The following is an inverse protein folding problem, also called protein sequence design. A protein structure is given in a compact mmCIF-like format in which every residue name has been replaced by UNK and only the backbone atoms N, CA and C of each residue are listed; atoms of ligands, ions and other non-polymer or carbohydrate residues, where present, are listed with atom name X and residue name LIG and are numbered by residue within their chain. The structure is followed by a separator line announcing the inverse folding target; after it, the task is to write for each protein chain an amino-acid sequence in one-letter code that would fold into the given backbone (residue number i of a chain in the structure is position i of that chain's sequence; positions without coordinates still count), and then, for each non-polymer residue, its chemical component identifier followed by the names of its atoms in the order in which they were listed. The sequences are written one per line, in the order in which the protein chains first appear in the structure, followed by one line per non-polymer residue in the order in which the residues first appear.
data_IF_401880957962
#
_entry.id   IF_401880957962
#
_cell.length_a   1.000
_cell.length_b   1.000
_cell.length_c   1.000
_cell.angle_alpha   90.00
_cell.angle_beta   90.00
_cell.angle_gamma   90.00
#
_symmetry.space_group_name_H-M   'P 1'
#
loop_
_entity.id
_entity.type
_entity.pdbx_description
1 polymer ?
#
# COMPACT_ATOMS: atom_id res chain seq x y z
N UNK A 1 46.69 22.01 -25.63
CA UNK A 1 46.43 21.54 -25.06
C UNK A 1 44.82 21.69 -25.39
N UNK A 2 43.78 21.19 -26.05
CA UNK A 2 42.67 21.15 -26.53
C UNK A 2 41.29 21.73 -25.69
N UNK A 3 40.80 22.68 -25.80
CA UNK A 3 39.76 23.10 -25.25
C UNK A 3 38.85 22.05 -24.27
N UNK A 4 38.65 20.91 -25.47
CA UNK A 4 37.72 19.31 -24.58
C UNK A 4 38.36 18.75 -23.48
N UNK A 5 39.43 19.02 -23.32
CA UNK A 5 40.12 18.37 -22.38
C UNK A 5 39.93 19.19 -21.40
N UNK A 6 39.66 19.94 -20.83
CA UNK A 6 39.52 21.21 -19.74
C UNK A 6 38.20 21.08 -19.43
N UNK A 7 37.57 21.45 -20.60
CA UNK A 7 35.89 20.61 -19.88
C UNK A 7 35.74 19.13 -19.00
N UNK A 8 35.88 18.22 -19.56
CA UNK A 8 36.52 16.81 -19.27
C UNK A 8 36.61 16.65 -17.97
N UNK A 9 37.98 17.08 -17.70
CA UNK A 9 38.36 17.28 -16.08
C UNK A 9 37.55 18.17 -15.13
N UNK A 10 36.65 19.17 -15.98
CA UNK A 10 35.61 19.43 -14.54
C UNK A 10 34.80 18.74 -14.46
N UNK A 11 34.04 18.41 -15.21
CA UNK A 11 32.61 17.64 -14.97
C UNK A 11 33.23 16.04 -13.85
N UNK A 12 34.79 15.99 -14.46
CA UNK A 12 34.65 14.83 -13.69
C UNK A 12 35.41 15.33 -12.10
N UNK A 13 35.73 16.38 -11.84
CA UNK A 13 35.89 16.67 -10.55
C UNK A 13 34.43 16.66 -10.03
N UNK A 14 33.10 17.41 -10.58
CA UNK A 14 32.10 17.52 -10.00
C UNK A 14 31.37 16.01 -8.97
N UNK A 15 31.21 15.53 -10.39
CA UNK A 15 31.11 13.63 -9.60
C UNK A 15 31.49 12.96 -8.86
N UNK A 16 33.50 13.33 -8.61
CA UNK A 16 34.23 12.77 -7.65
C UNK A 16 33.58 13.69 -6.21
N UNK A 17 33.18 15.20 -6.40
CA UNK A 17 32.94 15.40 -5.17
C UNK A 17 31.31 15.27 -4.62
N UNK A 18 30.56 15.05 -5.52
CA UNK A 18 29.36 14.68 -4.92
C UNK A 18 29.02 13.12 -4.94
N UNK A 19 29.86 12.31 -4.88
CA UNK A 19 29.91 10.80 -4.48
C UNK A 19 30.84 10.92 -3.20
N UNK A 20 31.94 11.77 -2.85
CA UNK A 20 32.29 12.15 -1.90
C UNK A 20 31.33 12.60 -0.91
N UNK A 21 30.18 13.08 -0.69
CA UNK A 21 29.37 14.08 -0.13
C UNK A 21 28.37 12.78 0.29
N UNK A 22 28.05 11.98 -0.41
CA UNK A 22 26.90 10.92 -0.60
C UNK A 22 27.30 10.50 0.15
N UNK A 23 28.65 9.26 0.17
CA UNK A 23 29.09 8.33 0.75
C UNK A 23 29.34 8.98 2.72
N UNK A 24 29.65 10.44 2.59
CA UNK A 24 29.66 10.71 4.17
C UNK A 24 28.62 11.02 4.77
N UNK A 25 27.49 12.04 4.23
CA UNK A 25 26.22 11.90 4.53
C UNK A 25 25.82 10.13 5.00
N UNK A 26 26.15 9.45 4.58
CA UNK A 26 25.59 7.68 5.18
C UNK A 26 26.38 6.93 5.99
N UNK A 27 27.31 8.02 6.21
CA UNK A 27 28.39 7.50 7.21
C UNK A 27 27.92 7.94 8.50
N UNK A 28 27.49 9.89 8.88
CA UNK A 28 27.12 10.06 10.11
C UNK A 28 25.21 10.10 10.32
N UNK A 29 24.80 8.32 10.97
CA UNK A 29 23.90 8.32 11.13
C UNK A 29 22.88 9.37 11.84
N UNK A 30 22.62 9.65 11.57
CA UNK A 30 21.16 10.48 12.80
C UNK A 30 20.19 9.82 12.45
N UNK A 31 19.90 9.08 13.90
CA UNK A 31 19.18 8.52 14.90
C UNK A 31 19.50 7.72 16.24
N UNK A 32 20.07 8.55 16.95
CA UNK A 32 19.83 8.60 18.50
C UNK A 32 17.71 9.24 18.80
N UNK A 33 17.23 7.94 18.79
CA UNK A 33 15.93 8.27 18.87
C UNK A 33 15.55 7.11 20.19
N UNK A 34 15.96 8.13 21.39
CA UNK A 34 15.91 7.58 22.97
C UNK A 34 13.95 7.43 22.88
N UNK A 35 13.50 6.36 22.65
CA UNK A 35 12.07 6.12 22.60
C UNK A 35 12.38 4.69 22.83
N UNK A 36 12.18 4.03 24.43
CA UNK A 36 12.07 3.21 25.27
C UNK A 36 10.73 2.19 24.88
N UNK A 37 11.00 1.89 23.85
CA UNK A 37 10.29 0.50 23.64
C UNK A 37 11.09 -0.84 23.79
N UNK A 38 10.36 -1.75 24.78
CA UNK A 38 11.15 -3.16 25.03
C UNK A 38 11.63 -3.54 24.35
N UNK A 39 13.07 -3.84 24.15
CA UNK A 39 14.07 -3.96 23.24
C UNK A 39 13.83 -6.07 23.24
N UNK A 40 12.87 -6.30 22.60
CA UNK A 40 12.77 -7.76 22.07
C UNK A 40 13.75 -7.60 20.83
N UNK A 41 14.89 -7.48 20.75
CA UNK A 41 15.98 -7.75 19.27
C UNK A 41 15.39 -8.74 18.88
N UNK A 42 15.52 -7.80 17.28
CA UNK A 42 14.70 -9.02 16.57
C UNK A 42 16.03 -9.94 15.96
N UNK A 43 16.85 -10.52 16.46
CA UNK A 43 18.09 -11.53 16.08
C UNK A 43 17.15 -12.47 15.31
N UNK A 44 15.79 -12.92 15.57
CA UNK A 44 15.69 -14.37 14.81
C UNK A 44 15.29 -14.07 13.11
N UNK A 45 15.36 -12.31 12.76
CA UNK A 45 14.72 -13.04 11.62
C UNK A 45 15.79 -12.66 10.63
N UNK A 46 16.62 -12.16 11.17
CA UNK A 46 18.30 -12.18 10.56
C UNK A 46 18.90 -13.52 10.16
N UNK A 47 18.08 -14.67 11.30
CA UNK A 47 19.39 -15.91 11.43
C UNK A 47 18.75 -17.02 10.57
N UNK A 48 17.21 -16.57 10.41
CA UNK A 48 16.11 -17.18 9.50
C UNK A 48 16.47 -17.02 7.75
N UNK A 49 16.80 -15.95 7.36
CA UNK A 49 17.11 -15.38 6.07
C UNK A 49 18.59 -16.08 5.50
N UNK A 50 19.65 -16.14 6.60
CA UNK A 50 20.70 -16.82 6.76
C UNK A 50 20.85 -18.57 5.97
N UNK A 51 19.92 -19.14 6.70
CA UNK A 51 19.52 -20.49 7.04
C UNK A 51 18.91 -20.91 5.04
N UNK A 52 18.17 -20.04 4.81
CA UNK A 52 17.60 -19.82 3.41
C UNK A 52 18.39 -20.63 2.52
N UNK A 53 18.30 -21.55 1.39
CA UNK A 53 18.78 -21.58 0.04
C UNK A 53 18.72 -20.61 -0.87
N UNK A 54 19.49 -20.27 -1.69
CA UNK A 54 19.29 -18.81 -2.70
C UNK A 54 17.62 -18.83 -3.64
N UNK A 55 17.49 -20.25 -3.71
CA UNK A 55 15.93 -20.50 -4.47
C UNK A 55 15.12 -19.66 -3.31
N UNK A 56 15.03 -20.41 -2.33
CA UNK A 56 13.87 -19.88 -1.12
C UNK A 56 14.04 -18.57 -0.83
N UNK A 57 15.07 -17.66 -0.73
CA UNK A 57 15.49 -16.19 -0.65
C UNK A 57 14.41 -15.93 -2.04
N UNK A 58 15.22 -16.36 -2.98
CA UNK A 58 14.25 -15.78 -4.22
C UNK A 58 12.63 -15.81 -4.60
N UNK A 59 12.22 -17.32 -3.85
CA UNK A 59 10.82 -16.78 -3.66
C UNK A 59 10.19 -16.14 -2.74
N UNK A 60 10.79 -15.56 -1.90
CA UNK A 60 10.61 -14.79 -0.63
C UNK A 60 10.33 -13.55 -0.72
N UNK A 61 11.78 -12.82 -1.55
CA UNK A 61 12.02 -11.65 -1.91
C UNK A 61 11.16 -10.62 -2.19
N UNK A 62 10.83 -9.74 -1.02
CA UNK A 62 10.16 -8.41 -1.00
C UNK A 62 10.06 -8.10 -2.91
N UNK A 63 11.15 -7.57 -3.61
CA UNK A 63 11.72 -7.84 -4.96
C UNK A 63 11.07 -8.44 -6.01
N UNK A 64 10.89 -9.57 -5.61
CA UNK A 64 9.92 -10.70 -6.58
C UNK A 64 8.49 -10.50 -6.38
N UNK A 65 8.25 -10.21 -5.31
CA UNK A 65 6.27 -9.82 -4.97
C UNK A 65 6.00 -8.34 -5.66
N UNK A 66 7.04 -7.15 -5.22
CA UNK A 66 6.80 -6.21 -6.54
C UNK A 66 6.72 -5.96 -8.15
N UNK A 67 7.85 -6.95 -8.40
CA UNK A 67 7.67 -7.64 -9.62
C UNK A 67 7.21 -8.56 -10.35
N UNK A 68 6.02 -9.38 -9.60
CA UNK A 68 4.64 -9.47 -9.89
C UNK A 68 3.73 -8.59 -10.00
N UNK A 69 3.41 -7.68 -9.12
CA UNK A 69 2.64 -6.53 -9.10
C UNK A 69 2.36 -5.96 -10.36
N UNK A 70 3.64 -4.84 -10.81
CA UNK A 70 4.31 -4.72 -11.55
C UNK A 70 3.75 -5.07 -13.38
N UNK A 71 3.98 -6.38 -12.88
CA UNK A 71 4.02 -7.70 -13.84
C UNK A 71 2.24 -7.52 -14.35
N UNK A 72 1.34 -7.36 -12.97
CA UNK A 72 0.43 -8.03 -13.58
C UNK A 72 -0.86 -6.74 -13.63
N UNK A 73 -0.22 -5.54 -13.48
CA UNK A 73 -0.94 -4.22 -13.53
C UNK A 73 -0.49 -3.88 -15.28
N UNK A 74 0.99 -4.21 -15.26
CA UNK A 74 1.31 -4.16 -16.58
C UNK A 74 0.34 -4.39 -17.74
N UNK A 75 0.13 -6.18 -17.54
CA UNK A 75 -0.60 -6.61 -17.99
C UNK A 75 -2.12 -6.13 -18.26
N UNK A 76 -2.56 -5.95 -17.13
CA UNK A 76 -4.16 -5.32 -16.92
C UNK A 76 -4.26 -4.35 -18.00
N UNK A 77 -3.24 -2.97 -17.99
CA UNK A 77 -3.24 -1.90 -18.94
C UNK A 77 -2.82 -1.89 -20.33
N UNK A 78 -2.45 -3.42 -20.70
CA UNK A 78 -2.41 -3.63 -22.25
C UNK A 78 -3.57 -4.33 -22.65
N UNK A 79 -4.50 -4.73 -21.86
CA UNK A 79 -5.82 -5.47 -21.96
C UNK A 79 -6.97 -4.27 -22.19
N UNK A 80 -6.77 -3.32 -21.38
CA UNK A 80 -8.01 -1.81 -21.68
C UNK A 80 -6.69 -0.85 -22.61
N UNK A 81 -7.27 -0.08 -23.48
CA UNK A 81 -6.34 1.21 -24.01
C UNK A 81 -6.84 2.97 -23.17
N UNK A 82 -7.85 2.66 -22.50
CA UNK A 82 -8.88 3.83 -22.06
C UNK A 82 -8.24 4.22 -20.61
N UNK A 83 -7.48 3.32 -19.50
CA UNK A 83 -7.88 3.17 -17.98
C UNK A 83 -6.42 2.90 -17.79
N UNK A 84 -5.63 3.18 -18.64
CA UNK A 84 -4.19 3.34 -18.13
C UNK A 84 -3.44 4.41 -16.82
N UNK A 85 -4.19 5.14 -16.68
CA UNK A 85 -3.86 6.18 -15.76
C UNK A 85 -4.45 5.83 -14.42
N UNK A 86 -5.60 5.62 -14.25
CA UNK A 86 -6.08 5.10 -13.31
C UNK A 86 -5.58 3.47 -12.39
N UNK A 87 -5.38 3.13 -13.60
CA UNK A 87 -4.94 1.30 -12.99
C UNK A 87 -3.37 1.64 -12.52
N UNK A 88 -2.52 2.91 -13.33
CA UNK A 88 -1.18 3.21 -12.33
C UNK A 88 -1.25 3.70 -10.95
N UNK A 89 -2.63 4.74 -10.72
CA UNK A 89 -2.42 4.90 -9.40
C UNK A 89 -3.59 3.69 -8.41
N UNK A 90 -4.18 2.76 -8.82
CA UNK A 90 -4.45 1.79 -8.34
C UNK A 90 -3.20 0.62 -7.75
N UNK A 91 -2.29 0.76 -8.61
CA UNK A 91 -1.00 0.10 -8.60
C UNK A 91 -0.47 0.77 -7.46
N UNK A 92 -0.10 1.67 -7.58
CA UNK A 92 0.75 2.65 -6.70
C UNK A 92 0.13 2.38 -4.88
N UNK A 93 -1.04 2.26 -4.85
CA UNK A 93 -1.99 2.47 -3.73
C UNK A 93 -2.20 0.93 -2.70
N UNK A 94 -1.98 -0.33 -4.13
CA UNK A 94 -2.15 -1.61 -3.94
C UNK A 94 -1.21 -2.39 -3.09
N UNK A 95 -1.31 -3.41 -2.36
CA UNK A 95 -0.45 -3.92 -1.36
C UNK A 95 -0.06 -5.31 -2.07
N UNK A 96 0.59 -5.60 -2.18
CA UNK A 96 1.21 -7.30 -2.62
C UNK A 96 1.38 -7.83 -1.69
N UNK A 97 1.49 -9.33 -1.35
CA UNK A 97 1.95 -10.44 -0.92
C UNK A 97 1.93 -11.82 -1.34
N UNK A 98 2.45 -12.80 -1.27
CA UNK A 98 2.39 -14.29 -1.80
C UNK A 98 2.53 -14.88 -0.08
N UNK A 99 1.46 -15.73 0.14
CA UNK A 99 0.95 -16.63 0.83
C UNK A 99 1.86 -17.87 0.60
N UNK A 100 2.37 -18.63 1.60
CA UNK A 100 2.71 -20.36 1.34
C UNK A 100 3.66 -20.21 0.21
N UNK A 101 4.59 -19.09 -0.40
CA UNK A 101 5.59 -19.25 -0.73
C UNK A 101 6.54 -20.49 -0.71
N UNK A 102 7.10 -21.03 -1.82
CA UNK A 102 7.72 -22.41 -1.58
C UNK A 102 8.55 -22.42 -3.16
N UNK A 103 9.51 -22.66 -3.15
CA UNK A 103 10.73 -23.26 -4.11
C UNK A 103 10.34 -24.67 -4.58
N UNK A 104 10.05 -24.95 -6.17
CA UNK A 104 9.45 -26.34 -6.33
C UNK A 104 11.06 -26.90 -7.14
N UNK A 105 11.65 -25.77 -7.45
CA UNK A 105 12.86 -26.31 -8.41
C UNK A 105 14.08 -25.08 -8.78
N UNK A 106 15.38 -25.16 -8.66
CA UNK A 106 16.28 -24.07 -8.32
C UNK A 106 17.43 -24.85 -9.81
N UNK A 107 17.12 -23.95 -10.56
CA UNK A 107 18.36 -24.12 -11.72
C UNK A 107 20.11 -23.22 -11.29
N UNK A 108 21.09 -23.55 -10.67
CA UNK A 108 22.49 -23.26 -10.75
C UNK A 108 23.12 -22.68 -11.49
N UNK A 109 22.62 -23.29 -12.90
CA UNK A 109 23.23 -22.92 -13.98
C UNK A 109 22.56 -21.51 -14.37
N UNK A 110 21.40 -20.56 -14.48
CA UNK A 110 20.61 -20.00 -14.32
C UNK A 110 20.41 -19.00 -13.42
N UNK A 111 20.57 -19.20 -12.27
CA UNK A 111 20.40 -18.83 -10.92
C UNK A 111 18.59 -18.71 -10.86
N UNK A 112 18.04 -19.72 -11.75
CA UNK A 112 16.14 -19.31 -11.92
C UNK A 112 15.83 -20.36 -10.56
N UNK A 113 15.20 -19.54 -10.42
CA UNK A 113 14.16 -20.59 -9.06
C UNK A 113 12.61 -19.97 -9.34
N UNK A 114 12.15 -21.62 -10.03
CA UNK A 114 10.60 -21.64 -9.71
C UNK A 114 10.11 -21.76 -8.52
N UNK A 115 8.80 -21.35 -8.17
CA UNK A 115 8.49 -21.16 -7.22
C UNK A 115 6.82 -20.95 -7.34
N UNK A 116 5.64 -21.52 -6.09
CA UNK A 116 4.92 -22.00 -6.08
C UNK A 116 4.14 -21.20 -5.23
N UNK A 117 2.96 -20.29 -4.80
CA UNK A 117 2.53 -19.65 -3.92
C UNK A 117 0.80 -19.05 -4.38
N UNK A 118 0.29 -18.39 -3.22
CA UNK A 118 -0.88 -17.76 -3.10
C UNK A 118 -0.59 -16.50 -3.38
N UNK A 119 -1.03 -15.46 -4.51
CA UNK A 119 -1.47 -14.18 -4.15
C UNK A 119 -2.34 -13.63 -4.20
N UNK A 120 -2.02 -12.82 -2.84
CA UNK A 120 -2.66 -11.82 -2.15
C UNK A 120 -2.70 -10.29 -2.72
N UNK A 121 -3.76 -9.56 -3.53
CA UNK A 121 -3.29 -8.47 -3.83
C UNK A 121 -4.27 -7.92 -2.53
N UNK A 122 -4.41 -6.50 -2.22
CA UNK A 122 -5.03 -5.80 -1.01
C UNK A 122 -5.50 -4.48 -1.82
N UNK A 123 -6.43 -3.93 -1.91
CA UNK A 123 -6.84 -3.05 -2.70
C UNK A 123 -6.90 -1.81 -1.47
N UNK A 124 -6.65 -0.55 -2.37
CA UNK A 124 -6.39 0.65 -1.38
C UNK A 124 -8.57 0.65 -1.45
N UNK A 125 -8.85 1.08 -0.31
CA UNK A 125 -10.43 2.02 0.13
C UNK A 125 -10.98 2.80 -0.75
N UNK A 126 -12.09 2.53 -1.10
CA UNK A 126 -12.98 3.38 -2.30
C UNK A 126 -13.14 2.40 -3.59
N UNK A 127 -11.82 1.16 -3.91
CA UNK A 127 -11.85 0.46 -4.93
C UNK A 127 -13.05 -0.83 -4.92
N UNK A 128 -13.65 -0.96 -3.67
CA UNK A 128 -14.59 -2.16 -3.46
C UNK A 128 -15.96 -2.38 -4.26
N UNK A 129 -16.47 -1.03 -5.18
CA UNK A 129 -17.22 -1.24 -5.94
C UNK A 129 -17.28 -1.75 -7.20
N UNK A 130 -15.92 -1.49 -7.98
CA UNK A 130 -15.09 -2.02 -8.52
C UNK A 130 -15.09 -3.03 -8.55
N UNK A 131 -14.64 -3.92 -7.70
CA UNK A 131 -14.14 -5.33 -7.57
C UNK A 131 -15.27 -6.27 -6.53
N UNK A 132 -16.78 -5.87 -7.27
CA UNK A 132 -17.78 -6.94 -6.49
C UNK A 132 -17.58 -7.03 -4.77
N UNK A 133 -17.58 -5.53 -4.35
CA UNK A 133 -17.15 -5.34 -2.61
C UNK A 133 -15.96 -5.55 -2.09
N UNK A 134 -15.19 -6.33 -3.05
CA UNK A 134 -13.71 -6.98 -2.13
C UNK A 134 -13.04 -5.94 -2.52
N UNK A 135 -11.90 -5.61 -1.68
CA UNK A 135 -10.63 -5.68 -1.25
C UNK A 135 -9.37 -6.47 -1.95
N UNK A 136 -9.65 -7.69 -1.76
CA UNK A 136 -8.51 -8.72 -1.90
C UNK A 136 -8.75 -9.76 -2.96
N UNK A 137 -8.14 -9.53 -3.96
CA UNK A 137 -8.01 -10.32 -5.04
C UNK A 137 -6.64 -11.69 -4.74
N UNK A 138 -7.75 -12.68 -5.03
CA UNK A 138 -6.45 -13.80 -5.05
C UNK A 138 -6.12 -14.57 -6.11
N UNK A 139 -4.61 -15.20 -6.30
CA UNK A 139 -4.45 -16.25 -7.37
C UNK A 139 -3.62 -16.79 -6.94
N UNK A 140 -4.03 -18.68 -7.37
CA UNK A 140 -2.49 -19.51 -7.25
C UNK A 140 -1.70 -19.25 -8.26
N UNK A 141 -0.38 -19.06 -7.79
CA UNK A 141 0.55 -18.68 -8.84
C UNK A 141 2.29 -19.74 -8.70
N UNK A 142 2.34 -19.74 -10.23
CA UNK A 142 3.43 -20.35 -10.63
C UNK A 142 4.41 -19.40 -11.12
N UNK A 143 5.53 -19.14 -10.76
CA UNK A 143 6.67 -18.14 -11.07
C UNK A 143 7.66 -18.54 -11.10
N UNK A 144 8.84 -18.03 -11.78
CA UNK A 144 10.15 -17.92 -12.42
C UNK A 144 10.55 -16.70 -11.71
N UNK A 145 11.70 -16.97 -10.72
CA UNK A 145 12.19 -15.78 -9.99
C UNK A 145 13.60 -15.35 -10.59
N UNK A 146 14.25 -14.55 -11.19
CA UNK A 146 15.51 -14.61 -11.54
C UNK A 146 16.48 -13.52 -10.93
N UNK A 147 17.88 -13.64 -10.33
CA UNK A 147 18.23 -12.72 -9.44
C UNK A 147 18.70 -11.58 -10.80
N UNK A 148 18.24 -10.27 -10.52
CA UNK A 148 19.09 -8.70 -10.95
C UNK A 148 20.32 -8.01 -10.72
N UNK A 149 20.85 -7.60 -11.24
CA UNK A 149 22.03 -6.61 -11.46
C UNK A 149 21.16 -6.15 -9.67
N UNK A 150 21.88 -6.44 -8.75
CA UNK A 150 22.01 -5.73 -7.32
C UNK A 150 21.01 -6.59 -6.96
N UNK A 151 21.16 -7.79 -6.74
CA UNK A 151 20.62 -9.15 -5.83
C UNK A 151 19.16 -8.74 -6.02
N UNK A 152 18.07 -8.15 -6.71
CA UNK A 152 16.45 -8.11 -6.52
C UNK A 152 15.88 -8.94 -7.13
N UNK A 153 15.10 -9.85 -6.58
CA UNK A 153 14.37 -11.08 -7.61
C UNK A 153 13.43 -9.97 -8.48
N UNK A 154 13.46 -11.06 -10.05
CA UNK A 154 12.31 -10.21 -10.92
C UNK A 154 11.93 -11.57 -11.26
N UNK A 155 10.29 -11.69 -11.69
CA UNK A 155 9.77 -12.66 -12.27
C UNK A 155 9.62 -12.43 -13.67
N UNK A 156 10.50 -13.36 -14.18
CA UNK A 156 10.37 -13.46 -16.10
C UNK A 156 9.33 -14.23 -16.62
N UNK A 157 8.54 -15.41 -15.91
CA UNK A 157 7.35 -16.08 -16.19
C UNK A 157 6.85 -16.10 -15.41
N UNK A 158 5.22 -16.21 -15.23
CA UNK A 158 4.64 -16.30 -14.45
C UNK A 158 2.79 -16.67 -15.04
N UNK A 159 2.21 -17.97 -14.10
CA UNK A 159 1.13 -18.43 -14.95
C UNK A 159 0.43 -18.41 -13.40
N UNK A 160 -0.92 -18.30 -13.62
CA UNK A 160 -2.39 -18.58 -12.89
C UNK A 160 -2.97 -16.96 -12.68
N UNK A 161 -1.98 -15.88 -12.71
CA UNK A 161 -2.91 -14.54 -12.85
C UNK A 161 -3.43 -14.33 -13.33
N UNK A 162 -4.12 -14.93 -14.52
CA UNK A 162 -5.06 -14.40 -15.77
C UNK A 162 -6.31 -13.96 -15.27
N UNK A 163 -7.16 -14.51 -14.26
CA UNK A 163 -8.11 -13.61 -13.58
C UNK A 163 -8.15 -12.62 -12.85
N UNK A 164 -7.03 -12.23 -12.48
CA UNK A 164 -6.78 -11.21 -11.70
C UNK A 164 -6.56 -9.82 -12.72
N UNK A 165 -5.81 -10.64 -14.05
CA UNK A 165 -5.35 -9.20 -14.63
C UNK A 165 -6.78 -9.00 -15.44
N UNK A 166 -7.50 -10.13 -16.16
CA UNK A 166 -8.63 -9.90 -16.64
C UNK A 166 -9.51 -9.12 -15.50
N UNK A 167 -9.96 -8.85 -14.34
CA UNK A 167 -11.06 -8.34 -13.63
C UNK A 167 -10.15 -7.16 -12.89
N UNK A 168 -8.78 -6.67 -13.59
CA UNK A 168 -8.48 -5.41 -13.05
C UNK A 168 -8.86 -4.67 -14.75
N UNK A 169 -8.52 -5.32 -15.51
CA UNK A 169 -8.71 -4.75 -16.82
C UNK A 169 -10.37 -4.23 -17.32
N UNK A 170 -11.43 -5.11 -17.05
CA UNK A 170 -12.47 -4.82 -16.56
C UNK A 170 -13.35 -4.08 -15.98
N UNK A 171 -12.29 -3.21 -14.79
CA UNK A 171 -12.73 -2.38 -13.50
C UNK A 171 -13.49 -1.36 -14.05
N UNK A 172 -14.80 -1.10 -13.30
CA UNK A 172 -14.76 0.26 -13.91
C UNK A 172 -14.48 1.18 -13.27
N UNK A 173 -13.08 1.86 -13.72
CA UNK A 173 -12.51 2.96 -12.33
C UNK A 173 -12.79 4.42 -12.73
N UNK A 174 -13.75 4.38 -14.12
CA UNK A 174 -13.96 6.32 -14.39
C UNK A 174 -15.35 6.35 -14.10
N UNK A 175 -16.38 5.90 -13.70
CA UNK A 175 -17.60 5.94 -13.41
C UNK A 175 -17.86 6.72 -11.99
N UNK A 176 -16.36 6.66 -11.22
CA UNK A 176 -16.35 7.15 -9.41
C UNK A 176 -15.65 8.34 -9.98
N UNK A 177 -14.47 8.54 -10.65
CA UNK A 177 -14.10 9.90 -10.71
C UNK A 177 -14.70 11.12 -10.63
N UNK A 178 -15.81 11.18 -11.30
CA UNK A 178 -16.30 12.25 -11.59
C UNK A 178 -17.40 12.05 -10.68
N UNK A 179 -17.77 11.05 -10.17
CA UNK A 179 -19.06 11.64 -8.56
C UNK A 179 -18.40 12.08 -7.01
N UNK A 180 -17.27 11.92 -7.22
CA UNK A 180 -16.39 12.26 -5.83
C UNK A 180 -16.11 14.24 -5.92
N UNK A 181 -15.88 14.62 -7.26
CA UNK A 181 -15.98 16.27 -8.05
C UNK A 181 -17.25 16.39 -7.45
N UNK A 182 -18.33 16.12 -7.88
CA UNK A 182 -19.78 16.54 -7.51
C UNK A 182 -20.01 16.70 -5.89
N UNK A 183 -19.23 15.88 -5.11
CA UNK A 183 -20.31 15.87 -4.05
C UNK A 183 -19.35 16.62 -2.65
N UNK A 184 -17.94 17.58 -3.44
CA UNK A 184 -17.10 18.17 -2.94
C UNK A 184 -16.96 19.79 -3.32
N UNK A 185 -17.91 19.25 -4.72
CA UNK A 185 -18.76 20.78 -4.91
C UNK A 185 -20.04 21.11 -4.38
N UNK A 186 -19.29 21.50 -2.64
CA UNK A 186 -20.65 22.04 -2.05
C UNK A 186 -21.73 22.83 -2.80
N UNK A 187 -22.37 22.60 -3.36
CA UNK A 187 -23.59 23.35 -4.02
C UNK A 187 -23.65 24.82 -3.83
N UNK A 188 -22.81 26.00 -4.32
CA UNK A 188 -22.44 27.44 -4.49
C UNK A 188 -23.47 27.44 -3.26
N UNK A 189 -23.45 27.82 -2.14
CA UNK A 189 -23.90 28.16 -0.80
C UNK A 189 -24.03 29.44 -0.95
N UNK A 190 -25.42 29.40 -2.43
CA UNK A 190 -26.13 31.08 -3.06
C UNK A 190 -26.19 31.75 -1.23
N UNK A 191 -25.19 32.88 -0.84
CA UNK A 191 -25.43 33.60 0.22
C UNK A 191 -26.56 33.77 0.65
N UNK A 192 -27.14 32.61 1.65
CA UNK A 192 -28.39 33.47 2.45
C UNK A 192 -28.39 34.67 2.37
N UNK A 193 -28.72 35.12 2.12
CA UNK A 193 -28.66 37.13 2.34
C UNK A 193 -29.43 36.53 4.06
N UNK A 194 -28.65 36.68 4.70
CA UNK A 194 -28.83 36.73 6.48
C UNK A 194 -29.77 37.57 6.70
N UNK A 195 -30.96 37.10 5.96
CA UNK A 195 -32.53 37.79 6.38
C UNK A 195 -32.46 38.21 7.83
N UNK A 196 -32.14 39.69 8.84
CA UNK A 196 -31.71 39.77 9.97
C UNK A 196 -33.23 40.05 10.68
N UNK A 197 -34.55 39.79 10.02
CA UNK A 197 -35.89 39.73 10.62
C UNK A 197 -36.11 38.17 10.97
N UNK A 198 -35.42 37.52 11.47
CA UNK A 198 -35.89 36.73 12.52
C UNK A 198 -36.46 37.18 13.62
N UNK A 199 -37.79 36.70 13.98
CA UNK A 199 -38.46 37.15 15.07
C UNK A 199 -37.63 36.76 16.34
N UNK A 200 -37.61 37.45 17.15
CA UNK A 200 -37.03 37.11 18.69
C UNK A 200 -37.12 35.71 18.80
N UNK A 201 -36.30 34.94 19.08
CA UNK A 201 -36.97 33.53 20.16
C UNK A 201 -38.00 33.74 20.77
N UNK A 202 -39.00 33.41 20.62
CA UNK A 202 -40.29 33.04 21.69
C UNK A 202 -39.56 32.52 22.72
N UNK A 203 -39.27 32.93 23.86
CA UNK A 203 -39.03 31.85 24.86
C UNK A 203 -39.87 30.67 25.12
N UNK A 204 -39.35 29.57 24.40
CA UNK A 204 -40.44 28.07 24.32
C UNK A 204 -40.25 27.52 26.21
N UNK A 205 -41.37 28.32 26.36
CA UNK A 205 -41.58 27.76 28.20
C UNK A 205 -41.74 26.27 28.19
N UNK A 206 -40.65 25.73 28.60
CA UNK A 206 -40.66 24.08 28.90
C UNK A 206 -41.91 24.20 29.34
N UNK A 207 -42.69 22.71 28.58
CA UNK A 207 -44.04 21.95 28.81
C UNK A 207 -43.65 21.32 30.31
N UNK A 208 -44.43 21.82 31.36
CA UNK A 208 -44.46 21.03 32.32
C UNK A 208 -45.16 19.99 32.32
N UNK A 209 -45.33 19.19 31.47
CA UNK A 209 -46.14 18.16 30.83
C UNK A 209 -44.93 16.72 30.63
N UNK A 210 -43.73 16.92 30.27
CA UNK A 210 -43.12 16.01 29.60
C UNK A 210 -42.63 14.97 30.82
N UNK A 211 -43.37 13.50 30.94
CA UNK A 211 -43.07 12.67 31.63
C UNK A 211 -41.14 12.45 32.19
N UNK A 212 -41.06 12.53 33.26
CA UNK A 212 -39.65 12.48 33.82
C UNK A 212 -39.29 10.86 32.97
N UNK A 213 -38.63 10.81 32.57
CA UNK A 213 -37.73 9.69 31.55
C UNK A 213 -37.40 9.08 33.12
N UNK A 214 -37.60 7.91 33.22
CA UNK A 214 -37.02 7.58 35.03
C UNK A 214 -35.63 7.08 34.36
N UNK A 215 -34.68 7.97 34.69
CA UNK A 215 -33.88 7.35 34.42
C UNK A 215 -32.62 6.55 35.28
N UNK A 216 -32.87 5.07 34.46
CA UNK A 216 -32.16 3.84 34.70
C UNK A 216 -30.58 4.75 34.56
N UNK A 217 -30.16 4.59 35.57
CA UNK A 217 -28.28 5.06 35.44
C UNK A 217 -27.84 4.56 34.53
N UNK A 218 -26.94 4.74 33.67
CA UNK A 218 -26.38 4.06 32.23
C UNK A 218 -25.57 3.20 33.02
N UNK A 219 -24.88 3.27 34.47
CA UNK A 219 -24.06 1.86 34.93
C UNK A 219 -24.93 0.25 34.67
N UNK A 220 -26.18 0.67 34.49
CA UNK A 220 -27.33 -0.73 33.73
C UNK A 220 -27.12 -1.08 33.18
N UNK A 221 -26.35 -0.27 32.17
CA UNK A 221 -26.32 -0.85 30.39
C UNK A 221 -25.07 -1.97 30.37
N UNK A 222 -24.32 -2.06 31.46
CA UNK A 222 -23.20 -2.72 31.25
C UNK A 222 -23.02 -4.39 31.74
N UNK A 223 -22.92 -5.28 30.63
CA UNK A 223 -22.91 -6.71 31.17
C UNK A 223 -22.31 -7.24 32.16
N UNK A 224 -22.50 -7.96 33.29
CA UNK A 224 -22.48 -8.24 34.47
C UNK A 224 -20.40 -9.01 34.65
N UNK A 225 -20.06 -9.11 33.42
CA UNK A 225 -18.51 -9.20 33.52
C UNK A 225 -17.67 -8.56 33.32
N UNK A 226 -18.20 -6.89 33.08
CA UNK A 226 -17.15 -6.19 33.37
C UNK A 226 -17.27 -5.28 34.49
N UNK A 227 -18.37 -5.51 35.59
CA UNK A 227 -17.90 -5.07 36.53
C UNK A 227 -17.11 -5.24 37.70
N UNK A 228 -16.15 -6.21 37.74
CA UNK A 228 -14.86 -6.89 38.51
C UNK A 228 -13.62 -6.04 38.48
N UNK A 229 -12.91 -5.29 38.78
CA UNK A 229 -11.44 -4.26 38.26
C UNK A 229 -11.67 -3.81 39.89
N UNK A 230 -11.46 -4.33 40.94
CA UNK A 230 -10.93 -3.79 42.16
C UNK A 230 -10.61 -4.19 42.93
N UNK A 231 -9.39 -4.44 42.91
CA UNK A 231 -8.59 -4.37 44.54
C UNK A 231 -6.71 -4.19 44.14
#
# INVERSE_FOLDING_TARGET
MSRKAHWILGILGVVIVATAAYFAAMSMGLGDYDGGIDEAAPESATDDLAAMSPGERLCSAQSTVDSIRQRIFSRARTTREDDGEMLSRLETGTVARIEGAHLVNFNESTEEARCEGRLVLELPRGTEPAFNYSRRLTAELDFVAQPTVGGRGMVSRMTGADMIIDRLADADLVARADSQEDELRFPDREKEEFDPELPDPEYYEPDPRLPELDGDSPENLLPPDMRRGGN
#
